data_IF_995155864367
#
_entry.id   IF_995155864367
#
_cell.length_a   1.000
_cell.length_b   1.000
_cell.length_c   1.000
_cell.angle_alpha   90.00
_cell.angle_beta   90.00
_cell.angle_gamma   90.00
#
_symmetry.space_group_name_H-M   'P 1'
#
loop_
_entity.id
_entity.type
_entity.pdbx_description
1 polymer ?
#
# COMPACT_ATOMS: atom_id res chain seq x y z
N UNK A 1 37.18 -6.95 61.28
CA UNK A 1 37.66 -6.64 59.79
C UNK A 1 36.40 -5.65 59.17
N UNK A 2 35.58 -6.15 59.03
CA UNK A 2 34.45 -5.46 58.19
C UNK A 2 34.49 -3.88 58.62
N UNK A 3 34.36 -3.51 59.62
CA UNK A 3 34.07 -2.43 59.87
C UNK A 3 35.39 -1.24 59.24
N UNK A 4 36.29 -1.34 59.10
CA UNK A 4 37.61 -1.41 58.56
C UNK A 4 37.46 -1.37 56.89
N UNK A 5 36.58 -2.43 56.23
CA UNK A 5 35.76 -2.07 54.97
C UNK A 5 34.79 -1.43 55.24
N UNK A 6 33.81 -0.88 55.68
CA UNK A 6 32.78 -0.33 55.60
C UNK A 6 33.14 1.45 55.68
N UNK A 7 34.31 1.64 56.48
CA UNK A 7 35.06 3.25 56.62
C UNK A 7 35.61 3.45 55.78
N UNK A 8 36.37 2.66 54.62
CA UNK A 8 37.13 2.74 53.43
C UNK A 8 35.68 2.68 52.44
N UNK A 9 35.15 2.41 52.47
CA UNK A 9 33.89 2.35 51.05
C UNK A 9 33.42 3.95 51.59
N UNK A 10 32.88 4.25 53.31
CA UNK A 10 32.43 5.26 52.84
C UNK A 10 33.31 7.35 53.12
N UNK A 11 34.82 6.54 53.19
CA UNK A 11 35.58 7.52 52.37
C UNK A 11 35.84 7.58 51.25
N UNK A 12 35.57 6.27 50.35
CA UNK A 12 35.40 6.31 49.35
C UNK A 12 34.18 7.53 48.41
N UNK A 13 33.24 7.03 49.07
CA UNK A 13 32.07 7.51 48.83
C UNK A 13 31.95 8.90 49.04
N UNK A 14 32.35 9.53 50.49
CA UNK A 14 32.39 11.35 50.24
C UNK A 14 33.56 11.78 49.90
N UNK A 15 34.22 11.25 49.17
CA UNK A 15 35.78 11.43 47.64
C UNK A 15 35.14 11.73 47.12
N UNK A 16 34.19 10.51 46.34
CA UNK A 16 33.26 10.86 44.83
C UNK A 16 32.24 11.43 45.25
N UNK A 17 31.85 12.22 46.27
CA UNK A 17 30.51 12.85 46.45
C UNK A 17 31.20 14.42 46.27
N UNK A 18 32.15 14.83 46.20
CA UNK A 18 32.96 16.04 46.28
C UNK A 18 33.08 16.80 45.14
N UNK A 19 33.45 15.93 44.23
CA UNK A 19 32.97 16.11 42.83
C UNK A 19 31.99 16.02 41.78
N UNK A 20 31.40 16.89 41.81
CA UNK A 20 30.06 16.96 40.82
C UNK A 20 30.27 16.69 39.53
N UNK A 21 30.76 16.17 39.52
CA UNK A 21 30.90 15.67 37.50
C UNK A 21 30.20 13.88 38.32
N UNK A 22 31.47 12.93 39.37
CA UNK A 22 31.49 12.10 39.45
C UNK A 22 30.25 11.93 39.74
N UNK A 23 29.24 12.36 40.53
CA UNK A 23 28.24 12.49 41.08
C UNK A 23 27.18 12.54 40.24
N UNK A 24 27.13 13.56 38.61
CA UNK A 24 26.02 13.28 37.44
C UNK A 24 26.58 11.96 36.67
N UNK A 25 27.56 11.28 36.25
CA UNK A 25 27.97 10.25 36.04
C UNK A 25 27.29 9.04 36.53
N UNK A 26 27.60 9.00 38.04
CA UNK A 26 26.48 7.91 38.86
C UNK A 26 25.29 7.88 38.33
N UNK A 27 24.62 9.24 38.73
CA UNK A 27 23.32 9.40 38.34
C UNK A 27 23.01 9.00 36.58
N UNK A 28 24.11 9.06 36.23
CA UNK A 28 23.50 9.11 34.63
C UNK A 28 23.87 7.57 34.37
N UNK A 29 24.70 6.85 35.06
CA UNK A 29 24.83 5.11 35.07
C UNK A 29 23.78 4.60 35.76
N UNK A 30 23.07 4.98 36.43
CA UNK A 30 22.17 4.46 37.47
C UNK A 30 20.97 4.34 36.87
N UNK A 31 20.36 5.74 35.92
CA UNK A 31 18.93 5.76 34.91
C UNK A 31 19.01 5.48 33.64
N UNK A 32 20.05 5.20 33.07
CA UNK A 32 20.82 3.92 32.13
C UNK A 32 20.38 2.77 32.14
N UNK A 33 21.19 2.29 33.02
CA UNK A 33 20.94 0.78 34.03
C UNK A 33 19.20 0.14 33.94
N UNK A 34 18.29 1.36 34.60
CA UNK A 34 16.79 1.08 34.67
C UNK A 34 16.03 1.22 33.16
N UNK A 35 17.15 2.20 32.17
CA UNK A 35 16.30 2.24 30.92
C UNK A 35 16.98 0.76 30.38
N UNK A 36 17.65 0.30 30.37
CA UNK A 36 18.64 -1.04 30.02
C UNK A 36 17.45 -2.60 30.39
N UNK A 37 17.19 -2.15 31.60
CA UNK A 37 16.24 -3.28 32.62
C UNK A 37 14.87 -3.42 31.84
N UNK A 38 14.12 -1.94 31.79
CA UNK A 38 12.98 -1.90 31.08
C UNK A 38 12.95 -2.20 29.56
N UNK A 39 14.34 -2.26 28.96
CA UNK A 39 13.82 -3.05 27.54
C UNK A 39 14.20 -4.25 27.65
N UNK A 40 15.28 -4.54 28.32
CA UNK A 40 15.11 -6.54 28.83
C UNK A 40 13.79 -7.18 28.95
N UNK A 41 13.21 -6.58 30.06
CA UNK A 41 11.94 -6.50 29.96
C UNK A 41 10.64 -6.71 29.05
N UNK A 42 11.08 -6.04 28.48
CA UNK A 42 9.72 -5.63 26.89
C UNK A 42 10.75 -6.42 26.25
N UNK A 43 11.60 -6.69 25.67
CA UNK A 43 12.26 -7.43 24.69
C UNK A 43 12.32 -8.84 24.86
N UNK A 44 12.48 -9.34 25.92
CA UNK A 44 12.62 -10.79 26.52
C UNK A 44 11.43 -11.35 27.04
N UNK A 45 11.36 -10.84 28.27
CA UNK A 45 9.69 -11.24 29.29
C UNK A 45 8.64 -11.15 28.17
N UNK A 46 7.84 -10.09 27.30
CA UNK A 46 6.95 -9.64 27.00
C UNK A 46 7.45 -9.47 25.29
N UNK A 47 8.01 -9.93 25.20
CA UNK A 47 8.69 -10.17 23.42
C UNK A 47 7.48 -10.92 22.59
N UNK A 48 7.65 -12.45 23.01
CA UNK A 48 6.57 -13.45 22.63
C UNK A 48 5.24 -12.66 22.72
N UNK A 49 4.71 -12.17 24.15
CA UNK A 49 3.64 -11.67 24.02
C UNK A 49 3.42 -10.42 22.76
N UNK A 50 3.85 -9.92 22.67
CA UNK A 50 4.22 -8.97 21.73
C UNK A 50 3.97 -9.49 20.26
N UNK A 51 5.03 -9.97 20.04
CA UNK A 51 5.20 -10.78 18.82
C UNK A 51 3.31 -11.63 18.41
N UNK A 52 3.41 -12.36 18.87
CA UNK A 52 1.77 -12.99 18.98
C UNK A 52 0.84 -12.02 18.84
N UNK A 53 0.62 -10.69 19.74
CA UNK A 53 -0.29 -10.28 19.39
C UNK A 53 -0.13 -9.28 17.55
N UNK A 54 0.81 -9.10 17.65
CA UNK A 54 1.58 -8.69 15.79
C UNK A 54 0.89 -9.76 14.89
N UNK A 55 1.26 -10.51 15.65
CA UNK A 55 0.96 -12.03 14.28
C UNK A 55 -0.54 -11.84 14.24
N UNK A 56 -1.55 -12.00 15.91
CA UNK A 56 -2.85 -12.09 15.23
C UNK A 56 -3.11 -10.80 14.82
N UNK A 57 -3.08 -9.59 14.90
CA UNK A 57 -3.41 -8.24 13.98
C UNK A 57 -3.03 -8.57 12.75
N UNK A 58 -2.17 -9.33 12.33
CA UNK A 58 -2.20 -9.82 10.44
C UNK A 58 -3.07 -10.77 10.36
N UNK A 59 -3.56 -11.79 10.97
CA UNK A 59 -4.56 -12.73 10.82
C UNK A 59 -5.66 -12.04 11.29
N UNK A 60 -6.44 -11.33 9.60
CA UNK A 60 -7.36 -10.86 9.38
C UNK A 60 -8.36 -11.91 9.65
N UNK A 61 -9.29 -11.97 10.47
CA UNK A 61 -10.19 -13.26 10.93
C UNK A 61 -11.51 -12.77 9.58
N UNK A 62 -11.32 -13.31 8.55
CA UNK A 62 -12.49 -13.04 7.36
C UNK A 62 -13.58 -14.07 7.81
N UNK A 63 -14.44 -13.27 8.03
CA UNK A 63 -15.81 -14.02 7.91
C UNK A 63 -16.61 -14.37 6.87
N UNK A 64 -16.55 -16.05 7.17
CA UNK A 64 -17.10 -16.59 5.54
C UNK A 64 -18.59 -16.10 5.25
N UNK A 65 -18.60 -15.10 4.23
CA UNK A 65 -20.48 -14.87 4.09
C UNK A 65 -20.88 -16.56 4.05
N UNK A 66 -22.50 -17.03 4.84
CA UNK A 66 -23.36 -17.74 4.11
C UNK A 66 -23.82 -17.39 2.82
N UNK A 67 -23.49 -18.49 1.96
CA UNK A 67 -24.24 -18.39 0.25
C UNK A 67 -25.81 -18.29 0.41
N UNK A 68 -26.51 -17.70 -0.41
CA UNK A 68 -27.86 -17.39 -0.49
C UNK A 68 -28.32 -18.82 -0.72
N UNK A 69 -30.15 -19.15 -0.82
CA UNK A 69 -30.62 -20.28 -1.41
C UNK A 69 -30.44 -19.71 -3.14
N UNK A 70 -30.50 -21.06 -3.46
CA UNK A 70 -30.78 -20.59 -5.09
C UNK A 70 -31.99 -20.71 -5.58
N UNK A 71 -33.01 -19.61 -6.56
CA UNK A 71 -34.00 -19.19 -6.98
C UNK A 71 -34.47 -20.13 -8.06
N UNK A 72 -35.77 -20.92 -7.86
CA UNK A 72 -36.13 -21.67 -8.61
C UNK A 72 -37.73 -20.77 -9.74
N UNK A 73 -37.73 -20.96 -10.57
CA UNK A 73 -39.02 -20.60 -11.45
C UNK A 73 -40.05 -21.98 -11.16
N UNK A 74 -41.45 -21.72 -11.23
CA UNK A 74 -42.13 -23.05 -11.11
C UNK A 74 -41.89 -24.11 -11.63
N UNK A 75 -41.19 -24.39 -12.84
CA UNK A 75 -40.98 -25.78 -13.15
C UNK A 75 -39.58 -26.53 -12.82
N UNK A 76 -39.10 -26.09 -11.66
CA UNK A 76 -38.08 -26.41 -11.11
C UNK A 76 -36.48 -26.05 -11.81
N UNK A 77 -36.50 -25.31 -12.77
CA UNK A 77 -35.30 -24.29 -13.43
C UNK A 77 -34.62 -23.20 -12.77
N UNK A 78 -33.51 -23.52 -12.10
CA UNK A 78 -32.81 -22.35 -11.58
C UNK A 78 -32.22 -20.91 -12.27
N UNK A 79 -33.13 -19.84 -12.10
CA UNK A 79 -33.22 -19.03 -12.31
C UNK A 79 -31.71 -17.45 -11.44
N UNK A 80 -31.38 -18.28 -10.36
CA UNK A 80 -30.60 -17.25 -9.43
C UNK A 80 -29.61 -18.66 -8.65
N UNK A 81 -28.44 -18.44 -8.75
CA UNK A 81 -27.43 -19.59 -7.66
C UNK A 81 -26.51 -18.23 -7.54
N UNK A 82 -25.47 -19.00 -6.24
CA UNK A 82 -24.29 -18.73 -6.26
C UNK A 82 -23.78 -19.41 -7.35
N UNK A 83 -22.18 -18.79 -7.59
CA UNK A 83 -21.10 -18.46 -8.29
C UNK A 83 -19.74 -17.85 -7.58
N UNK A 84 -18.76 -18.88 -7.19
CA UNK A 84 -17.44 -18.36 -6.74
C UNK A 84 -16.85 -17.40 -7.76
N UNK A 85 -16.72 -16.00 -7.15
CA UNK A 85 -16.22 -14.91 -7.80
C UNK A 85 -14.82 -14.62 -6.99
N UNK A 86 -13.84 -14.76 -7.81
CA UNK A 86 -12.33 -14.36 -7.38
C UNK A 86 -12.17 -13.06 -7.83
N UNK A 87 -11.77 -12.25 -6.57
CA UNK A 87 -11.36 -10.61 -6.89
C UNK A 87 -9.70 -10.78 -6.24
N UNK A 88 -9.07 -9.73 -7.43
CA UNK A 88 -7.79 -9.42 -6.86
C UNK A 88 -7.90 -8.05 -6.73
N UNK A 89 -7.03 -7.70 -5.83
CA UNK A 89 -7.26 -6.18 -5.23
C UNK A 89 -5.76 -6.27 -5.10
N UNK A 90 -4.66 -4.94 -5.90
CA UNK A 90 -3.78 -4.43 -5.83
C UNK A 90 -4.00 -3.18 -4.75
N UNK A 91 -3.21 -3.72 -3.31
CA UNK A 91 -2.76 -2.77 -3.13
C UNK A 91 -1.29 -1.90 -3.24
N UNK A 92 -1.53 -0.53 -3.27
CA UNK A 92 -0.25 0.31 -3.01
C UNK A 92 0.59 0.78 -1.62
N UNK A 93 1.66 -0.30 -1.74
CA UNK A 93 2.62 -0.68 -0.48
C UNK A 93 3.67 0.31 -0.72
N UNK A 94 3.92 0.69 -1.54
CA UNK A 94 5.43 1.86 -2.21
C UNK A 94 5.57 2.88 -1.06
N UNK A 95 6.81 2.81 -0.77
CA UNK A 95 7.26 3.64 0.29
C UNK A 95 7.09 5.41 -0.64
N UNK A 96 6.39 6.21 0.59
CA UNK A 96 6.28 7.54 -0.34
C UNK A 96 7.40 8.34 -0.89
N UNK A 97 8.38 7.54 -0.58
CA UNK A 97 9.74 8.71 -0.46
C UNK A 97 10.70 7.71 -1.91
N UNK A 98 9.58 6.88 -2.63
CA UNK A 98 10.14 6.09 -4.02
C UNK A 98 9.66 7.36 -5.23
N UNK A 99 10.68 7.19 -5.88
CA UNK A 99 10.09 8.46 -7.23
C UNK A 99 9.43 8.05 -8.09
N UNK A 100 8.10 8.54 -8.05
CA UNK A 100 6.84 8.39 -9.16
C UNK A 100 7.08 7.63 -10.34
N UNK A 101 8.43 7.40 -10.97
CA UNK A 101 8.72 6.78 -12.25
C UNK A 101 8.90 5.43 -11.72
N UNK A 102 9.44 5.31 -10.51
CA UNK A 102 10.22 4.07 -10.07
C UNK A 102 8.89 3.03 -9.67
N UNK A 103 8.05 3.95 -8.84
CA UNK A 103 6.56 3.48 -8.68
C UNK A 103 5.71 2.85 -9.45
N UNK A 104 5.56 3.63 -10.38
CA UNK A 104 4.73 3.53 -12.25
C UNK A 104 5.24 2.22 -12.43
N UNK A 105 6.69 1.76 -12.55
CA UNK A 105 7.32 0.62 -13.40
C UNK A 105 6.94 -0.34 -12.77
N UNK A 106 7.12 -0.49 -11.30
CA UNK A 106 6.81 -1.94 -10.45
C UNK A 106 5.47 -1.71 -10.42
N UNK A 107 4.37 -1.33 -10.74
CA UNK A 107 3.42 -1.35 -10.61
C UNK A 107 2.71 -2.00 -11.54
N UNK A 108 3.35 -1.16 -12.92
CA UNK A 108 3.02 -2.11 -14.52
C UNK A 108 3.46 -3.46 -14.44
N UNK A 109 4.68 -3.90 -13.99
CA UNK A 109 5.39 -5.43 -14.21
C UNK A 109 4.58 -5.76 -13.30
N UNK A 110 3.94 -5.71 -12.40
CA UNK A 110 3.39 -6.24 -11.22
C UNK A 110 2.01 -6.44 -12.29
N UNK A 111 1.20 -5.74 -12.63
CA UNK A 111 0.03 -5.84 -13.41
C UNK A 111 0.14 -6.81 -14.61
N UNK A 112 1.41 -6.88 -15.62
CA UNK A 112 1.57 -7.64 -16.69
C UNK A 112 1.65 -9.12 -15.85
N UNK A 113 2.38 -9.62 -14.61
CA UNK A 113 2.73 -10.32 -14.33
C UNK A 113 1.26 -11.01 -13.85
N UNK A 114 0.57 -10.21 -13.40
CA UNK A 114 -1.08 -10.26 -13.50
C UNK A 114 -1.81 -10.95 -14.42
N UNK A 115 -1.95 -10.06 -15.32
CA UNK A 115 -2.42 -10.79 -17.02
C UNK A 115 -1.97 -11.75 -17.56
N UNK A 116 -0.65 -12.10 -17.56
CA UNK A 116 -0.06 -12.58 -17.87
C UNK A 116 -0.86 -14.28 -17.63
N UNK A 117 -0.64 -14.18 -15.81
CA UNK A 117 -1.22 -15.34 -15.34
C UNK A 117 -2.57 -15.82 -15.60
N UNK A 118 -3.34 -15.00 -16.11
CA UNK A 118 -5.17 -14.81 -15.82
C UNK A 118 -5.04 -15.48 -17.61
N UNK A 119 -4.54 -14.99 -18.59
CA UNK A 119 -4.18 -15.53 -20.66
C UNK A 119 -3.84 -16.39 -20.54
N UNK A 120 -2.74 -17.13 -19.54
CA UNK A 120 -1.80 -18.02 -19.41
C UNK A 120 -3.18 -19.15 -18.87
N UNK A 121 -3.99 -19.05 -18.29
CA UNK A 121 -5.06 -19.80 -17.50
C UNK A 121 -6.30 -19.97 -18.59
N UNK A 122 -6.44 -19.67 -19.65
CA UNK A 122 -7.71 -19.13 -20.88
C UNK A 122 -8.11 -18.09 -20.70
N UNK A 123 -8.24 -17.55 -19.92
CA UNK A 123 -9.28 -15.94 -19.11
C UNK A 123 -9.24 -15.19 -20.07
N UNK A 124 -9.93 -14.35 -20.83
CA UNK A 124 -9.97 -13.16 -21.47
C UNK A 124 -10.41 -12.05 -20.54
N UNK A 125 -9.45 -10.99 -20.57
CA UNK A 125 -8.93 -9.52 -19.84
C UNK A 125 -10.07 -8.39 -20.88
N UNK A 126 -10.89 -8.10 -20.16
CA UNK A 126 -12.13 -6.89 -20.48
C UNK A 126 -11.32 -5.60 -19.80
N UNK A 127 -10.67 -4.49 -20.32
CA UNK A 127 -10.07 -3.96 -20.18
C UNK A 127 -11.39 -2.42 -20.70
N UNK A 128 -11.18 -1.41 -19.83
CA UNK A 128 -11.89 -0.61 -20.23
C UNK A 128 -11.52 1.09 -19.82
N UNK A 129 -10.02 1.20 -20.67
CA UNK A 129 -9.12 1.88 -20.33
C UNK A 129 -10.12 2.91 -21.61
N UNK A 130 -9.83 4.53 -21.54
CA UNK A 130 -9.85 4.92 -22.54
C UNK A 130 -9.28 5.00 -23.65
N UNK A 131 -8.19 4.69 -24.00
CA UNK A 131 -7.17 4.98 -24.81
C UNK A 131 -7.20 3.83 -25.43
N UNK A 132 -6.99 3.44 -26.63
CA UNK A 132 -6.45 2.16 -28.00
C UNK A 132 -5.24 2.43 -28.61
N UNK A 133 -4.64 1.53 -28.95
CA UNK A 133 -3.47 1.67 -30.22
C UNK A 133 -4.27 0.74 -31.51
N UNK A 134 -4.00 1.93 -32.09
CA UNK A 134 -4.45 1.00 -33.62
C UNK A 134 -3.43 0.26 -33.96
N UNK A 135 -3.60 -0.35 -35.46
CA UNK A 135 -2.94 -1.05 -36.38
C UNK A 135 -1.72 -0.46 -36.75
N UNK A 136 -1.77 0.40 -36.82
CA UNK A 136 -0.48 1.42 -37.03
C UNK A 136 0.29 1.68 -36.07
N UNK A 137 0.02 1.71 -34.29
CA UNK A 137 0.28 1.78 -33.64
C UNK A 137 0.03 3.13 -32.90
N UNK A 138 -0.67 3.85 -33.74
CA UNK A 138 -1.29 5.50 -33.37
C UNK A 138 -2.87 5.40 -32.19
N UNK A 139 -2.52 6.23 -31.42
CA UNK A 139 -3.28 6.46 -30.11
C UNK A 139 -4.94 6.52 -30.58
N UNK A 140 -5.71 6.34 -30.34
CA UNK A 140 -7.18 6.58 -30.65
C UNK A 140 -7.78 6.91 -29.11
N UNK A 141 -8.97 7.13 -28.91
CA UNK A 141 -9.97 6.91 -28.09
C UNK A 141 -10.52 5.75 -28.37
N UNK A 142 -10.36 4.70 -26.62
CA UNK A 142 -12.12 3.90 -27.38
C UNK A 142 -13.61 4.42 -27.32
N UNK A 143 -13.19 5.63 -26.92
CA UNK A 143 -15.23 6.09 -26.79
C UNK A 143 -15.26 6.57 -28.03
N UNK A 144 -16.61 5.80 -28.28
CA UNK A 144 -16.97 6.32 -29.77
C UNK A 144 -17.61 7.55 -29.19
N UNK A 145 -18.66 7.77 -28.10
CA UNK A 145 -19.07 8.73 -27.73
C UNK A 145 -18.53 10.07 -27.14
N UNK A 146 -18.59 11.63 -27.40
CA UNK A 146 -18.15 12.40 -27.27
C UNK A 146 -18.12 12.78 -25.77
N UNK A 147 -19.09 12.57 -25.13
CA UNK A 147 -19.14 12.98 -23.28
C UNK A 147 -18.53 12.16 -22.91
N UNK A 148 -18.36 10.78 -22.90
CA UNK A 148 -17.93 9.63 -22.39
C UNK A 148 -15.90 10.04 -22.83
N UNK A 149 -15.25 10.38 -23.93
CA UNK A 149 -14.84 11.22 -24.42
C UNK A 149 -13.72 12.31 -23.42
N UNK A 150 -15.13 13.27 -23.38
CA UNK A 150 -14.84 14.57 -22.51
C UNK A 150 -14.52 13.92 -20.99
N UNK A 151 -14.72 13.41 -20.62
CA UNK A 151 -14.88 12.53 -19.24
C UNK A 151 -13.79 12.03 -19.23
N UNK A 152 -13.44 11.12 -19.71
CA UNK A 152 -12.24 10.81 -19.56
C UNK A 152 -10.39 11.52 -19.92
N UNK A 153 -11.07 12.56 -20.44
CA UNK A 153 -9.92 13.54 -20.38
C UNK A 153 -10.32 14.17 -19.34
N UNK A 154 -11.30 14.71 -18.56
CA UNK A 154 -11.32 15.69 -17.22
C UNK A 154 -10.93 14.31 -16.43
N UNK A 155 -11.26 13.52 -16.45
CA UNK A 155 -10.47 12.36 -15.63
C UNK A 155 -8.97 12.21 -15.57
N UNK A 156 -8.19 12.18 -16.51
CA UNK A 156 -6.69 12.25 -17.19
C UNK A 156 -5.83 13.71 -16.45
N UNK A 157 -6.80 14.91 -16.65
CA UNK A 157 -6.28 16.58 -16.15
C UNK A 157 -6.62 16.51 -14.60
N UNK A 158 -7.65 15.37 -13.94
CA UNK A 158 -8.01 15.82 -12.42
C UNK A 158 -8.81 16.84 -12.67
N UNK A 159 -10.07 17.13 -13.30
CA UNK A 159 -11.04 18.30 -13.42
C UNK A 159 -12.75 17.19 -12.70
N UNK A 160 -13.08 17.63 -11.80
CA UNK A 160 -14.27 17.36 -11.74
C UNK A 160 -15.61 17.46 -12.23
N UNK A 161 -15.29 18.22 -13.49
CA UNK A 161 -16.49 18.44 -14.44
C UNK A 161 -15.76 18.36 -15.92
N UNK A 162 -16.69 18.22 -17.11
CA UNK A 162 -16.17 18.68 -18.11
C UNK A 162 -16.08 19.99 -18.22
N UNK A 163 -16.70 20.82 -18.13
CA UNK A 163 -16.78 22.01 -18.36
C UNK A 163 -15.11 22.74 -17.90
N UNK A 164 -14.69 22.23 -17.19
CA UNK A 164 -13.36 23.05 -16.49
C UNK A 164 -12.21 22.67 -17.43
N UNK A 165 -12.45 21.78 -18.55
CA UNK A 165 -11.66 21.70 -19.81
C UNK A 165 -11.50 23.00 -20.67
N UNK A 166 -10.39 23.29 -20.61
CA UNK A 166 -9.49 24.22 -21.78
C UNK A 166 -10.43 23.37 -23.13
N UNK A 167 -10.38 24.55 -24.35
CA UNK A 167 -10.81 24.22 -25.46
C UNK A 167 -9.89 23.53 -25.97
N UNK A 168 -8.37 23.70 -25.25
CA UNK A 168 -6.88 23.40 -25.85
C UNK A 168 -6.91 21.91 -25.65
N UNK A 169 -7.53 21.49 -24.27
CA UNK A 169 -7.47 20.25 -23.83
C UNK A 169 -8.74 19.37 -24.69
N UNK A 170 -9.67 20.17 -24.94
CA UNK A 170 -10.83 19.16 -25.79
C UNK A 170 -10.66 18.95 -27.20
N UNK A 171 -10.15 19.54 -27.89
CA UNK A 171 -9.15 18.77 -29.09
C UNK A 171 -8.35 18.11 -29.59
N UNK A 172 -7.51 18.30 -28.28
CA UNK A 172 -6.03 17.82 -28.11
C UNK A 172 -6.16 15.89 -28.35
N UNK A 173 -5.36 15.02 -29.48
CA UNK A 173 -5.32 13.88 -29.26
C UNK A 173 -4.61 13.18 -28.29
N UNK A 174 -5.34 11.37 -28.70
CA UNK A 174 -4.58 10.99 -27.43
C UNK A 174 -3.09 11.03 -27.96
N UNK A 175 -2.36 10.80 -26.74
CA UNK A 175 -0.81 10.58 -26.58
C UNK A 175 -0.45 9.57 -25.29
N UNK A 176 1.07 9.29 -25.84
CA UNK A 176 1.78 9.00 -24.29
C UNK A 176 1.79 9.64 -23.57
N UNK A 177 1.64 10.87 -23.71
CA UNK A 177 1.47 11.66 -22.05
C UNK A 177 0.29 11.90 -21.37
N UNK A 178 -0.61 11.50 -22.15
CA UNK A 178 -2.07 11.48 -21.46
C UNK A 178 -1.90 10.16 -20.66
N UNK A 179 -1.31 8.85 -20.89
CA UNK A 179 -0.84 7.53 -20.25
C UNK A 179 -0.03 8.29 -18.65
N UNK A 180 1.02 9.44 -19.06
CA UNK A 180 1.67 9.54 -18.28
C UNK A 180 0.33 10.87 -16.97
N UNK A 181 0.01 11.30 -17.44
CA UNK A 181 -0.67 12.61 -16.40
C UNK A 181 -1.68 12.25 -15.74
N UNK A 182 -2.40 10.77 -16.26
CA UNK A 182 -3.27 9.60 -15.22
C UNK A 182 -2.45 8.86 -14.39
N UNK A 183 -1.04 8.65 -14.37
CA UNK A 183 -0.17 8.02 -13.51
C UNK A 183 -0.30 9.19 -12.11
N UNK A 184 0.17 10.50 -12.64
CA UNK A 184 0.50 11.69 -11.52
C UNK A 184 -0.58 11.92 -10.67
N UNK A 185 -1.67 11.26 -11.24
CA UNK A 185 -3.03 11.44 -10.17
C UNK A 185 -3.70 10.40 -9.72
N UNK A 186 -3.32 10.90 -8.07
CA UNK A 186 -3.68 9.66 -7.43
C UNK A 186 -4.93 8.77 -7.18
N UNK A 187 -5.64 8.79 -7.95
CA UNK A 187 -7.54 8.37 -8.53
C UNK A 187 -7.41 7.37 -9.55
N UNK A 188 -6.32 7.28 -10.67
CA UNK A 188 -6.12 6.51 -11.58
C UNK A 188 -5.26 5.22 -11.48
N UNK A 189 -5.73 3.94 -11.33
CA UNK A 189 -4.62 3.09 -11.16
C UNK A 189 -3.54 3.51 -12.46
N UNK A 190 -2.47 3.38 -12.20
CA UNK A 190 -1.19 3.52 -12.87
C UNK A 190 -1.22 2.75 -13.83
N UNK A 191 -1.23 2.87 -15.04
CA UNK A 191 -1.17 2.25 -16.35
C UNK A 191 -1.73 1.18 -16.38
N UNK A 192 -3.00 1.54 -16.94
CA UNK A 192 -3.64 0.47 -18.34
C UNK A 192 -2.72 0.94 -19.29
N UNK A 193 -1.68 0.06 -19.49
CA UNK A 193 -0.87 0.04 -21.08
C UNK A 193 -1.72 -0.74 -21.46
N UNK A 194 -2.25 -0.86 -22.74
CA UNK A 194 -2.65 -2.06 -23.69
C UNK A 194 -1.68 -2.78 -24.02
N UNK A 195 -2.04 -3.64 -23.30
CA UNK A 195 -1.01 -5.17 -23.95
C UNK A 195 -0.94 -4.92 -25.40
N UNK A 196 0.10 -4.54 -25.72
CA UNK A 196 0.84 -4.84 -27.18
C UNK A 196 2.00 -4.53 -26.62
N UNK A 197 2.46 -5.84 -26.11
CA UNK A 197 3.64 -6.78 -26.37
C UNK A 197 3.47 -8.35 -25.95
#
# INVERSE_FOLDING_TARGET
>A
MFRRIIDRIKEAVEYLMSSRLIVLIIVFCLTSSILIGRLFYLQIVRGEDYLENYELQIRKTRTVPGTRGNIFDRNGEVIAYNELAYSVTIEDIIPTDTKTEDKNKILNDTLDSVLSIVEENGDSVIDNFGIILDSSGSYQFAETNETSRLRFVADVHGKSFIDDLTEKEKIRQPSRSYIIYANDTDWIIPNMMPHIF
#
